data_IF_486849909710
#
_entry.id   IF_486849909710
#
_cell.length_a   1.000
_cell.length_b   1.000
_cell.length_c   1.000
_cell.angle_alpha   90.00
_cell.angle_beta   90.00
_cell.angle_gamma   90.00
#
_symmetry.space_group_name_H-M   'P 1'
#
loop_
_entity.id
_entity.type
_entity.pdbx_description
1 polymer ?
#
# COMPACT_ATOMS: atom_id res chain seq x y z
N UNK A 1 -15.00 -46.63 -66.52
CA UNK A 1 -16.07 -45.05 -67.00
C UNK A 1 -15.21 -44.07 -67.28
N UNK A 2 -14.85 -43.85 -68.54
CA UNK A 2 -13.81 -42.79 -68.79
C UNK A 2 -14.73 -41.67 -68.62
N UNK A 3 -14.15 -40.03 -68.63
CA UNK A 3 -14.64 -39.12 -68.40
C UNK A 3 -14.08 -37.99 -68.14
N UNK A 4 -12.95 -36.85 -68.78
CA UNK A 4 -12.44 -35.62 -68.56
C UNK A 4 -13.11 -34.54 -69.37
N UNK A 5 -13.01 -33.73 -68.95
CA UNK A 5 -12.70 -32.21 -68.79
C UNK A 5 -13.25 -30.77 -68.04
N UNK A 6 -11.97 -29.68 -67.96
CA UNK A 6 -11.97 -28.63 -67.44
C UNK A 6 -12.66 -27.38 -67.81
N UNK A 7 -13.43 -26.82 -67.17
CA UNK A 7 -14.40 -25.53 -67.65
C UNK A 7 -13.13 -24.66 -67.22
N UNK A 8 -12.33 -23.52 -68.11
CA UNK A 8 -11.58 -22.49 -67.82
C UNK A 8 -12.50 -21.05 -67.27
N UNK A 9 -11.85 -20.49 -66.22
CA UNK A 9 -13.24 -19.82 -66.27
C UNK A 9 -11.95 -18.27 -66.01
N UNK A 10 -11.48 -17.61 -67.22
CA UNK A 10 -11.56 -16.08 -66.88
C UNK A 10 -10.60 -15.48 -66.14
N UNK A 11 -9.66 -14.93 -65.88
CA UNK A 11 -8.93 -13.93 -65.50
C UNK A 11 -9.70 -12.56 -65.82
N UNK A 12 -9.96 -11.97 -64.43
CA UNK A 12 -10.68 -10.45 -64.16
C UNK A 12 -9.88 -9.73 -63.81
N UNK A 13 -8.85 -8.93 -64.01
CA UNK A 13 -7.88 -7.74 -63.83
C UNK A 13 -8.70 -6.69 -63.64
N UNK A 14 -8.76 -6.44 -61.93
CA UNK A 14 -9.29 -5.09 -61.24
C UNK A 14 -8.33 -4.33 -61.24
N UNK A 15 -8.60 -3.07 -62.40
CA UNK A 15 -7.76 -2.25 -62.19
C UNK A 15 -7.42 -1.01 -61.37
N UNK A 16 -6.36 -0.41 -60.99
CA UNK A 16 -5.67 0.21 -60.15
C UNK A 16 -6.59 1.38 -59.40
N UNK A 17 -7.19 1.21 -58.24
CA UNK A 17 -7.27 2.34 -57.27
C UNK A 17 -6.17 2.67 -56.50
N UNK A 18 -5.51 3.60 -57.15
CA UNK A 18 -4.64 4.45 -55.82
C UNK A 18 -5.33 5.10 -55.12
N UNK A 19 -5.11 4.28 -53.73
CA UNK A 19 -5.31 4.60 -52.23
C UNK A 19 -3.92 5.24 -51.80
N UNK A 20 -4.75 6.74 -51.78
CA UNK A 20 -3.81 7.88 -50.57
C UNK A 20 -2.86 7.11 -49.65
N UNK A 21 -1.93 6.76 -49.84
CA UNK A 21 -0.79 6.55 -49.18
C UNK A 21 -0.03 7.63 -47.95
N UNK A 22 -0.79 8.77 -48.13
CA UNK A 22 -0.39 9.99 -47.52
C UNK A 22 -0.37 9.78 -46.01
N UNK A 23 -2.15 9.96 -45.51
CA UNK A 23 -2.06 9.78 -43.95
C UNK A 23 -2.02 8.68 -43.45
N UNK A 24 -1.85 7.67 -43.66
CA UNK A 24 -0.84 5.94 -42.92
C UNK A 24 0.06 6.28 -42.75
N UNK A 25 1.02 6.53 -43.41
CA UNK A 25 2.39 7.08 -43.43
C UNK A 25 3.16 8.38 -42.25
N UNK A 26 1.77 9.52 -41.97
CA UNK A 26 2.34 10.43 -40.70
C UNK A 26 1.88 9.73 -39.83
N UNK A 27 0.51 8.45 -39.85
CA UNK A 27 0.03 8.34 -38.31
C UNK A 27 1.18 7.27 -37.76
N UNK A 28 1.66 6.91 -38.98
CA UNK A 28 3.05 5.97 -38.68
C UNK A 28 4.62 5.99 -38.20
N UNK A 29 4.93 7.82 -38.32
CA UNK A 29 6.12 8.18 -38.44
C UNK A 29 5.94 8.98 -37.03
N UNK A 30 4.59 9.69 -36.52
CA UNK A 30 4.19 10.23 -35.14
C UNK A 30 4.55 8.96 -33.90
N UNK A 31 3.48 8.05 -34.50
CA UNK A 31 3.45 6.78 -33.69
C UNK A 31 4.95 6.33 -33.42
N UNK A 32 6.12 6.30 -33.88
CA UNK A 32 7.38 5.67 -33.94
C UNK A 32 8.12 6.95 -32.76
N UNK A 33 7.51 7.92 -32.16
CA UNK A 33 8.49 8.80 -31.68
C UNK A 33 7.81 8.47 -30.08
N UNK A 34 6.67 8.29 -30.33
CA UNK A 34 6.11 7.67 -28.79
C UNK A 34 6.23 6.47 -28.74
N UNK A 35 6.88 5.95 -28.26
CA UNK A 35 6.96 3.87 -28.07
C UNK A 35 5.56 3.21 -27.78
N UNK A 36 5.52 2.09 -28.60
CA UNK A 36 4.25 1.60 -27.96
C UNK A 36 3.68 1.58 -27.13
N UNK A 37 2.57 1.38 -26.68
CA UNK A 37 1.61 2.15 -25.36
C UNK A 37 2.22 0.65 -24.09
N UNK A 38 2.50 -0.63 -24.40
CA UNK A 38 3.39 -1.78 -23.68
C UNK A 38 4.32 -1.30 -23.68
N UNK A 39 5.70 -0.68 -24.08
CA UNK A 39 7.07 0.23 -24.06
C UNK A 39 6.77 1.12 -23.23
N UNK A 40 6.32 2.08 -22.80
CA UNK A 40 5.68 2.98 -22.39
C UNK A 40 5.01 2.85 -21.04
N UNK A 41 4.24 1.53 -20.98
CA UNK A 41 3.82 0.83 -19.22
C UNK A 41 4.92 0.21 -19.03
N UNK A 42 5.53 -0.32 -19.73
CA UNK A 42 7.11 -1.00 -18.62
C UNK A 42 7.87 -0.39 -18.29
N UNK A 43 8.30 0.58 -19.04
CA UNK A 43 9.44 1.89 -18.82
C UNK A 43 8.54 2.89 -17.48
N UNK A 44 7.39 2.97 -17.52
CA UNK A 44 6.85 3.69 -16.14
C UNK A 44 6.80 2.79 -14.66
N UNK A 45 6.40 1.34 -15.02
CA UNK A 45 6.23 0.42 -14.12
C UNK A 45 7.95 -0.25 -13.49
N UNK A 46 8.47 0.07 -14.63
CA UNK A 46 10.00 0.04 -14.08
C UNK A 46 10.79 0.80 -13.36
N UNK A 47 10.29 2.56 -13.47
CA UNK A 47 10.32 3.70 -12.69
C UNK A 47 9.80 3.46 -11.48
N UNK A 48 8.40 2.68 -11.44
CA UNK A 48 7.36 2.93 -9.73
C UNK A 48 8.29 1.67 -9.12
N UNK A 49 8.64 0.53 -9.58
CA UNK A 49 9.62 -0.19 -8.83
C UNK A 49 10.94 0.02 -8.54
N UNK A 50 11.83 0.78 -8.87
CA UNK A 50 12.25 1.78 -8.28
C UNK A 50 12.58 2.56 -7.40
N UNK A 51 11.34 3.26 -7.51
CA UNK A 51 10.97 4.23 -6.54
C UNK A 51 10.33 3.34 -5.66
N UNK A 52 9.73 1.83 -5.55
CA UNK A 52 9.20 1.16 -4.10
C UNK A 52 10.41 0.57 -3.67
N UNK A 53 11.75 0.30 -4.34
CA UNK A 53 12.84 -0.19 -3.72
C UNK A 53 13.42 1.02 -2.38
N UNK A 54 13.56 1.76 -2.97
CA UNK A 54 14.00 3.41 -2.45
C UNK A 54 13.35 3.55 -1.10
N UNK A 55 11.93 3.54 -0.94
CA UNK A 55 11.30 3.59 -0.52
C UNK A 55 11.46 2.60 0.93
N UNK A 56 11.29 1.38 0.13
CA UNK A 56 11.59 0.08 0.96
C UNK A 56 12.69 -0.08 1.95
N UNK A 57 13.85 0.20 1.13
CA UNK A 57 14.88 0.54 1.97
C UNK A 57 15.37 1.84 3.49
N UNK A 58 14.10 3.06 3.00
CA UNK A 58 14.33 4.04 4.22
C UNK A 58 12.91 3.67 4.95
N UNK A 59 12.70 2.06 5.18
CA UNK A 59 11.49 1.97 5.59
C UNK A 59 11.60 2.35 7.29
N UNK A 60 10.17 3.43 7.38
CA UNK A 60 10.30 4.30 9.41
C UNK A 60 8.96 3.29 9.55
N UNK A 61 8.39 2.58 8.81
CA UNK A 61 6.84 2.28 9.47
C UNK A 61 6.26 2.33 8.03
N UNK A 62 4.63 1.48 8.56
CA UNK A 62 3.20 1.46 7.66
C UNK A 62 2.85 3.20 6.74
N UNK A 63 3.47 3.49 6.07
CA UNK A 63 3.08 4.38 4.91
C UNK A 63 2.11 4.84 3.97
N UNK A 64 1.12 4.12 3.90
CA UNK A 64 -0.30 3.77 2.82
C UNK A 64 0.00 4.98 1.97
N UNK A 65 0.06 6.30 2.38
CA UNK A 65 -0.13 7.40 2.11
C UNK A 65 0.99 8.14 1.04
N UNK A 66 2.03 7.54 1.51
CA UNK A 66 3.27 8.14 0.21
C UNK A 66 3.11 6.64 -0.63
N UNK A 67 2.92 5.73 -0.52
CA UNK A 67 2.10 4.47 -1.75
C UNK A 67 1.34 4.55 -3.09
N UNK A 68 0.44 5.58 -1.92
CA UNK A 68 -0.84 6.02 -2.82
C UNK A 68 -0.56 6.87 -3.91
N UNK A 69 0.37 7.98 -3.21
CA UNK A 69 0.62 8.98 -4.04
C UNK A 69 1.52 8.73 -5.23
N UNK A 70 2.60 8.04 -4.84
CA UNK A 70 3.42 7.17 -5.48
C UNK A 70 2.89 7.24 -6.83
N UNK A 71 1.72 6.11 -6.77
CA UNK A 71 1.00 5.07 -7.58
C UNK A 71 0.29 6.29 -8.49
N UNK A 72 0.08 7.36 -7.99
CA UNK A 72 -1.34 8.72 -8.16
C UNK A 72 -0.18 9.35 -9.15
N UNK A 73 1.02 9.53 -9.19
CA UNK A 73 1.76 10.42 -9.88
C UNK A 73 2.36 9.55 -10.71
N UNK A 74 2.73 8.57 -11.07
CA UNK A 74 3.08 7.95 -12.11
C UNK A 74 1.66 7.62 -12.89
N UNK A 75 0.64 7.57 -12.56
CA UNK A 75 -0.79 7.21 -13.34
C UNK A 75 -1.20 8.72 -13.65
N UNK A 76 -0.16 9.93 -13.62
CA UNK A 76 -0.25 11.47 -13.83
C UNK A 76 0.77 11.57 -15.15
N UNK A 77 1.50 10.91 -15.25
CA UNK A 77 2.53 11.34 -15.96
C UNK A 77 2.06 11.16 -17.26
N UNK A 78 2.84 12.24 -18.35
CA UNK A 78 2.01 12.56 -19.65
C UNK A 78 2.21 11.47 -20.87
N UNK A 79 3.11 10.44 -20.51
CA UNK A 79 2.77 9.32 -21.04
C UNK A 79 2.02 7.87 -20.72
N UNK A 80 1.23 7.94 -19.33
CA UNK A 80 0.17 7.01 -19.17
C UNK A 80 -0.84 7.92 -19.32
N UNK A 81 -1.19 8.83 -19.62
CA UNK A 81 -2.22 9.91 -20.05
C UNK A 81 -3.57 9.43 -21.30
N UNK A 82 -2.97 8.19 -22.50
CA UNK A 82 -3.37 7.66 -22.86
C UNK A 82 -4.48 6.31 -22.31
N UNK A 83 -5.27 6.17 -22.84
CA UNK A 83 -6.01 4.81 -22.55
C UNK A 83 -5.22 3.37 -22.88
N UNK A 84 -4.98 3.55 -23.67
CA UNK A 84 -3.80 2.32 -24.28
C UNK A 84 -2.57 2.10 -23.76
N UNK A 85 -1.94 2.93 -23.11
CA UNK A 85 -0.50 3.09 -22.44
C UNK A 85 -1.39 2.74 -20.76
N UNK A 86 -1.91 3.42 -20.29
CA UNK A 86 -3.23 2.80 -18.98
C UNK A 86 -3.65 1.64 -18.30
N UNK A 87 -3.83 1.55 -19.75
CA UNK A 87 -4.74 -0.20 -19.76
C UNK A 87 -3.76 -1.05 -20.00
N UNK A 88 -2.68 -0.97 -20.62
CA UNK A 88 -1.10 -1.97 -20.70
C UNK A 88 -0.65 -1.55 -19.27
N UNK A 89 -0.28 -0.57 -18.64
CA UNK A 89 0.04 -0.36 -17.13
C UNK A 89 -0.59 -1.39 -16.38
N UNK A 90 -1.97 -1.01 -16.19
CA UNK A 90 -2.44 -1.57 -15.25
C UNK A 90 -2.96 -3.53 -15.46
N UNK A 91 -2.63 -4.01 -16.80
CA UNK A 91 -2.56 -5.53 -16.69
C UNK A 91 -0.89 -5.87 -16.79
N UNK A 92 -0.09 -5.23 -17.03
CA UNK A 92 1.31 -5.53 -16.47
C UNK A 92 1.63 -5.26 -14.45
N UNK A 93 1.32 -4.34 -14.26
CA UNK A 93 0.88 -4.39 -12.60
C UNK A 93 0.03 -5.58 -11.98
N UNK A 94 -1.23 -5.70 -12.58
CA UNK A 94 -1.70 -6.95 -11.96
C UNK A 94 -1.51 -8.75 -12.39
N UNK A 95 -0.49 -8.51 -13.68
CA UNK A 95 0.47 -9.79 -13.55
C UNK A 95 1.51 -9.91 -13.12
N UNK A 96 1.95 -8.70 -12.54
CA UNK A 96 3.22 -8.66 -11.46
C UNK A 96 2.94 -8.97 -10.46
N UNK A 97 1.65 -8.34 -9.92
CA UNK A 97 1.41 -8.97 -8.52
C UNK A 97 0.64 -10.09 -8.26
N UNK A 98 -0.14 -10.60 -9.32
CA UNK A 98 -0.63 -12.04 -9.28
C UNK A 98 1.24 -12.87 -9.47
N UNK A 99 2.08 -12.54 -9.68
CA UNK A 99 3.09 -13.48 -9.76
C UNK A 99 3.84 -13.87 -8.47
N UNK A 100 3.39 -13.00 -7.41
CA UNK A 100 3.85 -13.39 -6.09
C UNK A 100 4.39 -12.06 -5.10
N UNK A 101 4.89 -12.42 -3.81
CA UNK A 101 6.13 -11.27 -3.40
C UNK A 101 7.13 -11.13 -3.97
N UNK A 102 7.10 -9.64 -4.31
CA UNK A 102 8.49 -8.85 -4.12
C UNK A 102 8.83 -7.48 -3.59
N UNK A 103 9.70 -7.66 -2.89
CA UNK A 103 9.61 -5.72 -2.35
C UNK A 103 9.32 -5.00 -2.82
N UNK A 104 8.36 -4.23 -2.16
CA UNK A 104 7.04 -3.27 -2.27
C UNK A 104 5.91 -3.42 -2.68
N UNK A 105 5.69 -5.08 -3.31
CA UNK A 105 4.36 -5.49 -3.66
C UNK A 105 3.33 -5.23 -2.92
N UNK A 106 3.82 -5.93 -1.68
CA UNK A 106 2.65 -5.69 -0.38
C UNK A 106 2.41 -4.38 -0.18
N UNK A 107 2.92 -2.74 -0.26
CA UNK A 107 2.28 -1.91 -0.29
C UNK A 107 1.37 -1.64 -1.54
N UNK A 108 1.65 -1.79 -2.98
CA UNK A 108 1.31 -1.87 -4.09
C UNK A 108 -0.27 -2.35 -4.18
N UNK A 109 -0.19 -3.63 -3.45
CA UNK A 109 -1.32 -4.36 -3.09
C UNK A 109 -2.32 -4.15 -2.38
N UNK A 110 -2.33 -2.63 -1.70
CA UNK A 110 -3.17 -2.32 -0.76
C UNK A 110 -3.79 -1.09 -1.34
N UNK A 111 -3.04 -0.45 -1.93
CA UNK A 111 -3.17 0.94 -2.63
C UNK A 111 -3.79 0.72 -3.98
N UNK A 112 -3.90 -0.41 -5.10
CA UNK A 112 -3.54 -0.14 -5.85
C UNK A 112 -5.09 -0.75 -6.35
N UNK A 113 -5.98 -1.39 -5.60
CA UNK A 113 -7.57 -1.26 -5.47
C UNK A 113 -8.34 -0.51 -5.48
N UNK A 114 -7.70 0.79 -4.89
CA UNK A 114 -8.13 2.23 -4.76
C UNK A 114 -7.44 3.10 -5.88
N UNK A 115 -6.81 3.11 -6.49
CA UNK A 115 -6.29 3.63 -7.91
C UNK A 115 -6.59 3.38 -8.64
N UNK A 116 -7.10 2.14 -9.11
CA UNK A 116 -8.04 1.80 -10.08
C UNK A 116 -9.27 1.27 -10.36
N UNK A 117 -9.74 1.15 -9.36
CA UNK A 117 -11.20 1.55 -8.98
C UNK A 117 -11.71 -0.38 -8.87
N UNK A 118 -10.46 -1.24 -8.11
CA UNK A 118 -11.55 -2.43 -8.20
C UNK A 118 -11.54 -2.85 -7.28
N UNK A 119 -12.02 -2.16 -5.93
CA UNK A 119 -12.72 -2.02 -5.00
C UNK A 119 -14.37 -2.12 -5.20
N UNK A 120 -14.33 -1.08 -6.29
CA UNK A 120 -15.65 -0.80 -6.87
C UNK A 120 -16.48 -1.25 -7.67
N UNK A 121 -15.13 -1.79 -8.63
CA UNK A 121 -15.99 -2.62 -10.07
C UNK A 121 -15.38 -3.38 -10.01
N UNK A 122 -15.46 -5.09 -9.42
CA UNK A 122 -14.43 -6.23 -9.45
C UNK A 122 -14.12 -6.99 -11.01
N UNK A 123 -15.32 -6.62 -11.83
CA UNK A 123 -15.60 -7.62 -13.01
C UNK A 123 -14.53 -6.45 -13.51
N UNK A 124 -13.82 -5.52 -13.70
CA UNK A 124 -12.47 -4.75 -14.40
C UNK A 124 -11.38 -5.75 -14.26
N UNK A 125 -10.83 -5.86 -13.16
CA UNK A 125 -9.97 -7.29 -12.71
C UNK A 125 -10.20 -8.73 -13.52
N UNK A 126 -11.34 -9.10 -13.79
CA UNK A 126 -11.27 -10.09 -14.21
C UNK A 126 -11.15 -10.57 -15.66
N UNK A 127 -10.87 -9.45 -16.43
CA UNK A 127 -10.31 -8.74 -17.68
C UNK A 127 -9.03 -9.11 -17.96
N UNK A 128 -8.80 -8.95 -16.80
CA UNK A 128 -6.99 -9.64 -17.17
C UNK A 128 -6.67 -11.39 -17.28
N UNK A 129 -7.66 -11.88 -17.17
CA UNK A 129 -7.68 -13.45 -17.16
C UNK A 129 -7.35 -13.91 -15.78
N UNK A 130 -6.22 -15.63 -16.32
CA UNK A 130 -5.69 -16.16 -14.64
C UNK A 130 -5.20 -14.92 -13.85
N UNK A 131 -4.76 -13.96 -14.41
CA UNK A 131 -3.86 -13.03 -13.21
C UNK A 131 -4.54 -12.37 -12.35
N UNK A 132 -5.83 -11.90 -13.10
CA UNK A 132 -7.02 -10.58 -12.53
C UNK A 132 -7.44 -11.57 -11.60
N UNK A 133 -7.77 -12.87 -12.25
CA UNK A 133 -8.68 -13.81 -11.23
C UNK A 133 -7.93 -14.45 -9.86
N UNK A 134 -6.46 -14.70 -9.96
CA UNK A 134 -5.73 -14.59 -8.68
C UNK A 134 -5.75 -13.66 -7.68
N UNK A 135 -5.82 -12.42 -8.72
CA UNK A 135 -5.72 -11.19 -7.64
C UNK A 135 -7.17 -10.83 -7.02
N UNK A 136 -8.10 -11.12 -7.85
CA UNK A 136 -9.25 -10.98 -7.24
C UNK A 136 -9.58 -11.97 -6.43
N UNK A 137 -9.11 -13.53 -6.35
CA UNK A 137 -9.19 -14.12 -5.03
C UNK A 137 -7.95 -13.60 -3.83
N UNK A 138 -6.80 -13.19 -4.15
CA UNK A 138 -6.10 -12.55 -3.11
C UNK A 138 -6.77 -11.38 -2.56
N UNK A 139 -7.75 -10.22 -3.40
CA UNK A 139 -8.63 -9.35 -2.25
C UNK A 139 -9.71 -9.93 -1.74
N UNK A 140 -9.77 -10.76 -1.86
CA UNK A 140 -11.34 -11.98 -1.28
C UNK A 140 -10.81 -12.58 0.00
N UNK A 141 -9.55 -13.23 -0.10
CA UNK A 141 -9.11 -13.63 1.11
C UNK A 141 -8.36 -12.50 2.39
N UNK A 142 -8.53 -11.43 1.73
CA UNK A 142 -7.68 -10.44 2.52
C UNK A 142 -8.67 -9.43 3.31
N UNK A 143 -10.19 -9.46 2.33
CA UNK A 143 -11.48 -9.50 3.38
C UNK A 143 -11.68 -10.37 4.40
N UNK A 144 -11.65 -11.28 3.41
CA UNK A 144 -12.26 -12.79 5.28
C UNK A 144 -10.84 -12.30 6.11
N UNK A 145 -9.65 -12.35 6.06
CA UNK A 145 -8.65 -11.73 6.84
C UNK A 145 -8.86 -11.00 7.70
N UNK A 146 -9.30 -9.81 7.47
CA UNK A 146 -9.67 -8.62 7.95
C UNK A 146 -10.93 -8.48 8.78
N UNK A 147 -11.85 -10.08 8.95
CA UNK A 147 -12.95 -9.95 9.73
C UNK A 147 -12.68 -11.24 11.02
N UNK A 148 -11.43 -11.09 10.81
CA UNK A 148 -11.06 -12.25 12.00
C UNK A 148 -11.19 -11.50 13.17
N UNK A 149 -10.51 -11.78 14.24
CA UNK A 149 -10.32 -11.32 15.75
C UNK A 149 -8.88 -10.94 15.78
N UNK A 150 -9.11 -8.87 16.54
CA UNK A 150 -7.71 -8.46 16.10
C UNK A 150 -6.91 -8.93 17.10
N UNK A 151 -7.24 -9.89 17.81
CA UNK A 151 -5.70 -10.38 18.29
C UNK A 151 -4.57 -11.16 17.26
N UNK A 152 -5.87 -12.01 16.93
CA UNK A 152 -5.51 -12.89 15.64
C UNK A 152 -4.76 -12.06 14.55
N UNK A 153 -5.43 -11.45 14.02
CA UNK A 153 -5.20 -10.33 12.59
C UNK A 153 -3.74 -9.90 12.92
N UNK A 154 -4.04 -9.13 13.92
CA UNK A 154 -2.58 -8.31 14.43
C UNK A 154 -1.17 -9.56 14.21
N UNK A 155 -1.48 -10.26 15.13
CA UNK A 155 -0.38 -11.84 15.50
C UNK A 155 0.03 -12.19 13.70
N UNK A 156 -1.09 -12.50 12.90
CA UNK A 156 -0.87 -13.01 11.31
C UNK A 156 -0.32 -11.58 10.71
N UNK A 157 -0.14 -10.34 11.14
CA UNK A 157 0.13 -9.27 10.36
C UNK A 157 1.43 -9.21 10.56
N UNK A 158 1.67 -9.43 11.94
CA UNK A 158 3.34 -9.38 12.65
C UNK A 158 4.05 -10.42 11.71
N UNK A 159 3.53 -11.51 11.98
CA UNK A 159 4.04 -12.81 10.82
C UNK A 159 4.42 -12.35 9.52
N UNK A 160 3.14 -11.83 8.66
CA UNK A 160 3.02 -11.17 7.10
C UNK A 160 4.61 -10.19 7.20
N UNK A 161 4.51 -9.42 7.99
CA UNK A 161 5.84 -8.34 8.04
C UNK A 161 7.21 -8.89 8.63
N UNK A 162 6.96 -9.66 9.16
CA UNK A 162 8.47 -10.47 9.86
C UNK A 162 8.98 -11.76 8.72
N UNK A 163 7.79 -12.46 7.73
CA UNK A 163 8.11 -13.19 6.75
C UNK A 163 9.09 -12.08 5.45
N UNK A 164 8.59 -11.21 5.12
CA UNK A 164 8.71 -10.52 3.83
C UNK A 164 10.80 -10.32 4.75
N UNK A 165 11.36 -10.21 5.64
CA UNK A 165 12.72 -10.24 6.07
C UNK A 165 13.79 -11.50 5.91
N UNK A 166 14.70 -11.04 5.31
CA UNK A 166 15.27 -12.24 5.42
C UNK A 166 16.03 -12.70 7.04
N UNK A 167 16.63 -12.07 7.58
CA UNK A 167 16.75 -12.83 9.28
C UNK A 167 15.75 -13.74 9.63
N UNK A 168 16.52 -14.75 9.91
CA UNK A 168 15.61 -16.19 10.55
C UNK A 168 15.46 -15.42 12.34
N UNK A 169 14.30 -15.97 12.29
CA UNK A 169 13.67 -15.83 13.67
C UNK A 169 14.42 -16.37 14.85
N UNK A 170 14.63 -15.78 15.95
CA UNK A 170 14.85 -16.95 17.16
C UNK A 170 13.96 -18.19 17.15
N UNK A 171 14.49 -19.07 18.36
CA UNK A 171 14.03 -20.68 18.11
C UNK A 171 12.63 -20.37 19.33
N UNK A 172 12.90 -18.91 20.44
CA UNK A 172 11.16 -19.04 20.68
C UNK A 172 10.29 -18.35 19.69
N UNK A 173 10.71 -17.32 18.61
CA UNK A 173 9.81 -16.82 17.87
C UNK A 173 9.23 -17.97 16.93
N UNK A 174 10.27 -18.70 16.50
CA UNK A 174 10.08 -20.03 15.59
C UNK A 174 9.01 -20.87 16.43
N UNK A 175 9.08 -21.04 17.49
CA UNK A 175 7.93 -22.18 18.57
C UNK A 175 6.45 -21.72 18.59
N UNK A 176 6.60 -20.05 18.85
CA UNK A 176 5.16 -19.75 18.69
C UNK A 176 4.55 -19.42 17.35
N UNK A 177 6.05 -18.53 16.23
CA UNK A 177 4.64 -18.16 15.34
C UNK A 177 4.91 -18.97 14.17
N UNK A 178 5.43 -20.15 14.18
CA UNK A 178 5.12 -21.31 12.88
C UNK A 178 3.89 -21.47 12.72
N UNK A 179 3.19 -22.42 13.78
CA UNK A 179 1.69 -22.85 13.64
C UNK A 179 0.86 -21.90 13.32
N UNK A 180 1.33 -20.30 13.71
CA UNK A 180 0.03 -19.63 12.98
C UNK A 180 0.72 -19.04 11.70
N UNK A 181 1.79 -18.95 11.13
CA UNK A 181 2.11 -18.99 9.93
C UNK A 181 1.77 -20.09 9.07
N UNK A 182 2.13 -21.10 9.25
CA UNK A 182 1.37 -22.58 8.66
C UNK A 182 -0.28 -22.30 8.46
N UNK A 183 -0.92 -22.11 9.50
CA UNK A 183 -2.53 -21.81 9.58
C UNK A 183 -2.81 -20.40 8.16
N UNK A 184 -2.12 -19.68 8.74
CA UNK A 184 -2.41 -18.13 7.37
C UNK A 184 -2.32 -18.89 6.39
N UNK A 185 -0.95 -19.52 6.45
CA UNK A 185 -0.97 -19.68 4.65
C UNK A 185 -2.32 -20.72 4.30
N UNK A 186 -2.21 -21.71 5.05
CA UNK A 186 -3.48 -23.08 4.54
C UNK A 186 -4.97 -21.97 4.17
N UNK A 187 -5.13 -20.65 5.30
CA UNK A 187 -6.48 -20.30 5.47
C UNK A 187 -6.86 -19.41 3.96
N UNK A 188 -5.20 -18.47 4.24
CA UNK A 188 -5.31 -17.92 3.03
C UNK A 188 -4.32 -17.33 1.98
N UNK A 189 -3.92 -18.59 1.04
CA UNK A 189 -3.09 -19.02 0.75
C UNK A 189 -2.82 -18.18 -0.93
N UNK A 190 -3.83 -17.27 -1.59
CA UNK A 190 -3.19 -16.67 -2.50
C UNK A 190 -2.99 -15.25 -1.82
N UNK A 191 -3.54 -14.47 -0.61
CA UNK A 191 -3.42 -13.57 -0.23
C UNK A 191 -1.94 -13.29 0.40
N UNK A 192 -1.65 -14.51 1.13
CA UNK A 192 -0.17 -14.37 1.94
C UNK A 192 1.02 -14.44 0.67
N UNK A 193 0.90 -15.35 -0.36
CA UNK A 193 1.51 -15.22 -1.17
C UNK A 193 1.96 -13.93 -1.70
N UNK A 194 0.83 -13.08 -2.31
CA UNK A 194 0.92 -11.94 -2.69
C UNK A 194 1.51 -11.14 -1.65
N UNK A 195 1.68 -11.05 -0.61
CA UNK A 195 2.29 -10.16 0.77
C UNK A 195 3.15 -10.81 1.28
N UNK A 196 3.84 -12.06 1.20
CA UNK A 196 4.96 -12.48 2.09
C UNK A 196 6.09 -13.12 1.04
N UNK A 197 6.93 -13.43 1.50
CA UNK A 197 7.87 -14.30 1.02
C UNK A 197 7.45 -15.77 1.35
N UNK A 198 7.13 -16.57 0.90
CA UNK A 198 6.50 -17.91 1.03
C UNK A 198 8.04 -19.00 1.28
N UNK A 199 9.46 -18.38 0.86
CA UNK A 199 10.27 -19.63 0.58
C UNK A 199 11.15 -18.83 2.06
N UNK A 200 10.75 -17.87 2.74
CA UNK A 200 11.36 -17.76 4.01
C UNK A 200 10.69 -18.62 5.20
N UNK A 201 8.83 -18.82 5.03
CA UNK A 201 8.46 -19.94 5.85
C UNK A 201 8.60 -21.04 5.70
N UNK A 202 9.35 -21.35 4.35
CA UNK A 202 10.22 -23.21 4.19
C UNK A 202 10.57 -23.25 5.04
N UNK A 203 12.29 -21.99 4.70
CA UNK A 203 13.31 -21.77 5.75
C UNK A 203 12.74 -21.63 7.43
N UNK A 204 11.24 -21.08 7.95
CA UNK A 204 11.31 -21.29 9.17
C UNK A 204 10.30 -22.67 9.65
N UNK A 205 10.23 -23.36 8.82
CA UNK A 205 9.48 -24.46 8.89
C UNK A 205 10.61 -25.73 9.29
N UNK A 206 11.61 -25.42 8.41
CA UNK A 206 12.55 -26.38 8.31
C UNK A 206 13.62 -26.29 9.84
N UNK A 207 13.50 -24.91 10.21
CA UNK A 207 14.23 -24.97 11.55
C UNK A 207 13.51 -25.06 12.15
N UNK A 208 12.37 -24.98 12.44
CA UNK A 208 11.34 -25.26 13.34
C UNK A 208 11.44 -26.89 14.02
N UNK A 209 11.25 -27.57 12.79
CA UNK A 209 11.54 -29.19 12.87
C UNK A 209 12.63 -29.94 13.50
N UNK A 210 14.01 -28.81 13.54
CA UNK A 210 15.17 -29.31 14.06
C UNK A 210 15.17 -28.89 15.49
N UNK A 211 14.19 -27.88 16.33
CA UNK A 211 14.30 -27.19 17.43
C UNK A 211 13.34 -28.83 18.65
N UNK A 212 14.19 -28.55 19.90
CA UNK A 212 13.75 -29.55 21.24
C UNK A 212 12.23 -29.17 21.47
N UNK A 213 11.55 -30.27 20.91
CA UNK A 213 9.78 -29.65 21.20
C UNK A 213 9.57 -29.81 23.06
N UNK A 214 10.64 -30.43 23.74
CA UNK A 214 10.49 -30.13 25.07
C UNK A 214 10.42 -28.99 25.47
N UNK A 215 10.64 -27.68 24.98
CA UNK A 215 10.60 -26.27 25.51
C UNK A 215 8.77 -26.10 25.68
N UNK A 216 8.07 -26.39 26.35
CA UNK A 216 6.81 -26.24 26.07
C UNK A 216 6.00 -25.18 25.77
N UNK A 217 5.72 -25.03 24.93
CA UNK A 217 4.58 -23.64 24.11
C UNK A 217 3.67 -23.47 25.57
N UNK A 218 3.32 -22.04 25.41
CA UNK A 218 3.05 -21.20 26.48
C UNK A 218 1.34 -21.96 25.96
N UNK A 219 0.77 -22.16 27.45
CA UNK A 219 -0.79 -22.98 26.90
C UNK A 219 -1.92 -22.23 26.04
N UNK A 220 -2.48 -22.80 25.51
CA UNK A 220 -3.40 -22.37 24.43
C UNK A 220 -4.55 -21.56 25.48
N UNK A 221 -4.21 -19.81 24.57
CA UNK A 221 -5.14 -18.52 25.57
C UNK A 221 -3.94 -18.43 26.73
N UNK A 222 -2.55 -18.71 26.19
CA UNK A 222 -1.66 -17.02 27.14
C UNK A 222 -1.26 -16.28 26.51
N UNK A 223 -1.70 -15.31 27.51
CA UNK A 223 -2.85 -13.79 27.20
C UNK A 223 -1.15 -13.08 27.15
N UNK A 224 0.33 -13.77 27.93
CA UNK A 224 1.05 -12.54 27.74
C UNK A 224 1.32 -11.68 26.56
N UNK A 225 1.11 -10.65 26.08
CA UNK A 225 1.58 -9.77 25.03
C UNK A 225 3.21 -10.00 25.17
N UNK A 226 3.58 -10.71 24.24
CA UNK A 226 5.13 -10.90 23.65
C UNK A 226 4.84 -9.36 23.09
N UNK A 227 6.26 -8.49 24.05
CA UNK A 227 6.32 -7.19 24.20
C UNK A 227 7.83 -8.26 22.71
N UNK A 228 7.85 -7.52 21.76
CA UNK A 228 9.10 -7.37 20.96
C UNK A 228 10.40 -7.33 21.97
N UNK A 229 11.64 -8.10 21.80
CA UNK A 229 12.66 -7.68 22.33
C UNK A 229 12.76 -7.00 21.46
N UNK A 230 12.79 -5.40 21.59
CA UNK A 230 12.47 -4.19 21.43
C UNK A 230 14.14 -4.21 22.10
N UNK A 231 15.23 -5.09 22.21
CA UNK A 231 16.27 -4.68 22.56
C UNK A 231 16.45 -3.43 21.93
N UNK A 232 16.65 -2.28 22.76
CA UNK A 232 16.90 -0.89 22.23
C UNK A 232 15.85 0.34 22.15
N UNK A 233 14.66 -0.01 22.88
CA UNK A 233 14.39 1.32 23.08
C UNK A 233 14.03 1.56 24.59
N UNK A 234 13.58 0.62 25.80
CA UNK A 234 13.54 1.10 27.08
C UNK A 234 14.09 2.28 27.52
N UNK A 235 15.54 2.22 27.27
CA UNK A 235 16.03 3.17 27.53
C UNK A 235 16.27 4.38 26.73
N UNK A 236 15.46 4.43 25.91
CA UNK A 236 14.89 5.75 25.50
C UNK A 236 13.69 6.10 25.52
N UNK A 237 13.13 5.23 25.96
CA UNK A 237 11.24 5.40 26.60
C UNK A 237 11.83 6.31 28.24
N UNK A 238 12.72 5.85 28.93
CA UNK A 238 13.00 6.09 29.91
C UNK A 238 13.87 7.35 30.10
N UNK A 239 14.85 7.82 28.86
CA UNK A 239 15.04 9.25 29.01
C UNK A 239 13.98 10.00 28.16
N UNK A 240 13.40 9.59 27.35
CA UNK A 240 12.34 10.42 27.14
C UNK A 240 11.12 10.97 28.52
N UNK A 241 11.25 10.12 29.18
CA UNK A 241 10.28 10.13 30.25
C UNK A 241 11.11 11.51 31.34
N UNK A 242 12.04 10.79 31.70
CA UNK A 242 13.44 11.74 32.42
C UNK A 242 13.33 12.98 31.97
N UNK A 243 13.53 13.23 30.44
CA UNK A 243 13.60 14.58 30.11
C UNK A 243 12.11 15.56 30.24
N UNK A 244 11.32 14.87 29.86
CA UNK A 244 9.94 15.41 30.18
C UNK A 244 10.15 15.65 31.57
N UNK A 245 9.96 15.21 32.37
CA UNK A 245 9.88 15.08 33.98
C UNK A 245 11.20 16.46 34.35
N UNK A 246 12.12 16.45 33.49
CA UNK A 246 13.35 17.87 33.74
C UNK A 246 12.54 18.97 33.70
N UNK A 247 11.70 19.00 31.59
CA UNK A 247 11.15 20.07 31.29
C UNK A 247 10.54 20.72 32.19
N UNK A 248 9.28 19.71 32.69
CA UNK A 248 8.19 20.23 33.80
C UNK A 248 9.00 20.65 34.90
N UNK A 249 9.84 20.23 35.64
CA UNK A 249 10.25 20.85 37.08
C UNK A 249 11.24 22.26 36.74
N UNK A 250 11.61 22.12 35.59
CA UNK A 250 12.53 23.25 35.23
C UNK A 250 11.52 24.66 35.06
N UNK A 251 10.37 23.98 33.80
CA UNK A 251 9.32 25.23 33.63
C UNK A 251 8.95 25.67 35.33
N UNK A 252 8.15 24.65 36.36
CA UNK A 252 7.79 24.86 37.32
C UNK A 252 8.60 25.88 38.25
N UNK A 253 9.94 25.72 38.39
CA UNK A 253 11.12 26.69 39.44
C UNK A 253 11.01 27.71 38.58
N UNK A 254 11.32 27.75 36.95
CA UNK A 254 10.68 29.19 36.30
C UNK A 254 10.14 30.15 37.17
N UNK A 255 8.61 29.29 37.05
CA UNK A 255 7.28 30.04 37.67
C UNK A 255 7.42 30.15 39.06
N UNK A 256 8.00 29.50 39.60
CA UNK A 256 8.14 29.97 41.18
C UNK A 256 9.23 31.26 41.46
N UNK A 257 10.42 31.65 40.01
CA UNK A 257 11.60 32.79 40.52
C UNK A 257 10.65 33.84 40.16
N UNK A 258 9.26 34.24 39.28
CA UNK A 258 9.06 35.09 39.07
C UNK A 258 8.10 36.16 40.17
N UNK A 259 7.98 35.96 41.56
CA UNK A 259 7.28 35.93 42.70
C UNK A 259 7.96 37.25 43.82
N UNK A 260 8.95 38.00 42.81
CA UNK A 260 9.50 39.53 43.34
C UNK A 260 9.91 40.82 42.63
N UNK A 261 8.42 41.06 41.88
CA UNK A 261 8.21 42.13 41.67
C UNK A 261 8.22 43.39 42.86
N UNK A 262 8.37 44.70 42.94
CA UNK A 262 8.65 45.34 43.55
C UNK A 262 7.10 45.92 43.37
N UNK A 263 6.56 46.58 44.88
CA UNK A 263 5.58 47.09 44.96
C UNK A 263 4.91 48.46 43.86
N UNK A 264 3.47 48.11 43.60
CA UNK A 264 3.47 49.00 42.42
C UNK A 264 2.97 50.84 43.38
N UNK A 265 3.48 51.65 42.45
CA UNK A 265 3.32 52.75 42.50
C UNK A 265 1.67 53.64 42.92
N UNK A 266 0.80 53.82 43.56
CA UNK A 266 -0.37 54.28 43.36
C UNK A 266 -0.03 55.92 42.26
N UNK A 267 -1.17 55.22 40.89
CA UNK A 267 -1.38 56.04 40.18
C UNK A 267 -3.48 56.13 40.50
N UNK A 268 -3.36 57.52 40.95
CA UNK A 268 -4.41 58.00 40.70
C UNK A 268 -4.58 57.88 39.46
N UNK A 269 -6.07 57.75 38.73
CA UNK A 269 -6.69 57.97 37.36
C UNK A 269 -7.95 58.18 37.74
N UNK A 270 -8.90 59.29 37.26
CA UNK A 270 -10.21 59.76 37.31
C UNK A 270 -11.13 58.78 36.57
N UNK A 271 -12.25 58.50 37.24
CA UNK A 271 -13.53 58.12 36.74
C UNK A 271 -14.22 58.80 35.33
N UNK A 272 -13.96 58.36 34.34
CA UNK A 272 -15.26 58.43 33.63
C UNK A 272 -16.16 57.20 32.97
N UNK A 273 -17.85 58.28 33.45
CA UNK A 273 -18.64 57.62 32.99
C UNK A 273 -19.34 57.26 31.65
N UNK A 274 -19.89 56.32 31.15
CA UNK A 274 -20.43 56.49 29.39
C UNK A 274 -21.37 55.40 29.08
N UNK A 275 -22.31 55.54 28.59
CA UNK A 275 -23.73 54.97 28.98
C UNK A 275 -24.26 53.39 28.49
N UNK A 276 -25.60 53.09 28.87
CA UNK A 276 -25.79 51.83 28.57
C UNK A 276 -26.65 52.04 26.67
N UNK A 277 -26.50 51.13 26.35
CA UNK A 277 -26.73 50.91 24.75
C UNK A 277 -27.87 49.88 24.86
N UNK A 278 -28.96 50.58 24.69
CA UNK A 278 -30.41 49.09 24.46
C UNK A 278 -30.19 49.03 23.36
N UNK A 279 -30.62 47.47 23.29
CA UNK A 279 -31.12 46.68 21.72
C UNK A 279 -32.62 46.77 21.52
N UNK A 280 -33.12 47.17 19.92
CA UNK A 280 -34.59 47.04 20.07
C UNK A 280 -34.62 45.90 19.52
N UNK A 281 -35.85 45.44 19.69
CA UNK A 281 -36.97 44.08 19.57
C UNK A 281 -37.45 43.71 17.66
N UNK A 282 -37.33 42.51 17.40
CA UNK A 282 -37.56 41.77 16.63
C UNK A 282 -39.14 41.78 16.22
N UNK A 283 -39.17 42.37 14.67
CA UNK A 283 -40.29 42.19 13.64
C UNK A 283 -40.60 40.44 13.08
N UNK A 284 -41.70 40.67 13.32
CA UNK A 284 -42.61 39.23 12.81
C UNK A 284 -42.19 39.24 11.15
N UNK A 285 -42.40 37.51 10.70
CA UNK A 285 -42.86 37.57 9.39
C UNK A 285 -43.74 37.37 8.68
N UNK A 286 -44.06 38.16 7.09
CA UNK A 286 -45.46 37.76 6.42
C UNK A 286 -45.61 37.32 5.33
N UNK A 287 -46.29 36.23 5.16
CA UNK A 287 -46.77 35.62 4.03
C UNK A 287 -45.83 34.77 3.39
#
# INVERSE_FOLDING_TARGET
MTGPDPAAHTAVSPAAAATDTGTAREAADTASVVGTPTAVAQDALARLFARCAAIADDWEGPQPDKWRAMLTDTLAEPALQTDAARAAFEQQLVTVLASGWRPGHDALFWVAPSAFGWDTAPATLLRHGAAGERLQQALDEQRTFDQQVDRLRFLQRYIAGRLRRPELPSDEELLYRVPHAVDMVRRFPTWTATITDLSALDRWTARYATLPKARALPAPGDTRPWSPDVESNRALAWIVIGTVILLTAIAIISRLGEKRGPPPRAQMSFSNTEPVSVPPPASAPSK
#
